data_IF_541896522753
#
_entry.id   IF_541896522753
#
_cell.length_a   1.000
_cell.length_b   1.000
_cell.length_c   1.000
_cell.angle_alpha   90.00
_cell.angle_beta   90.00
_cell.angle_gamma   90.00
#
_symmetry.space_group_name_H-M   'P 1'
#
loop_
_entity.id
_entity.type
_entity.pdbx_description
1 polymer ?
#
# COMPACT_ATOMS: atom_id res chain seq x y z
N UNK A 1 -30.75 2.89 40.99
CA UNK A 1 -29.95 3.56 40.19
C UNK A 1 -29.40 2.77 39.05
N UNK A 2 -29.70 2.80 37.97
CA UNK A 2 -29.29 2.20 36.87
C UNK A 2 -28.19 2.62 36.07
N UNK A 3 -26.89 1.57 36.09
CA UNK A 3 -25.79 2.39 35.43
C UNK A 3 -26.04 1.89 33.86
N UNK A 4 -26.08 2.88 33.14
CA UNK A 4 -26.02 2.86 31.37
C UNK A 4 -24.92 2.35 30.71
N UNK A 5 -24.52 1.67 30.55
CA UNK A 5 -23.78 0.81 29.63
C UNK A 5 -23.90 1.68 28.21
N UNK A 6 -23.16 2.92 28.37
CA UNK A 6 -22.75 3.46 26.72
C UNK A 6 -22.20 2.41 26.32
N UNK A 7 -22.85 1.95 24.96
CA UNK A 7 -22.12 0.92 24.34
C UNK A 7 -21.43 2.31 22.75
N UNK A 8 -20.11 2.00 23.48
CA UNK A 8 -18.86 2.85 22.09
C UNK A 8 -19.19 1.57 20.74
N UNK A 9 -19.94 2.30 20.30
CA UNK A 9 -19.50 1.47 18.90
C UNK A 9 -18.04 1.68 17.86
N UNK A 10 -17.37 0.85 17.78
CA UNK A 10 -16.32 0.83 16.75
C UNK A 10 -16.42 1.96 16.31
N UNK A 11 -14.85 2.95 16.12
CA UNK A 11 -15.10 4.20 15.50
C UNK A 11 -15.32 3.37 13.76
N UNK A 12 -16.26 4.27 13.11
CA UNK A 12 -16.78 3.83 12.16
C UNK A 12 -15.60 4.06 10.87
N UNK A 13 -15.34 2.97 10.07
CA UNK A 13 -14.07 2.65 9.28
C UNK A 13 -14.04 3.73 8.13
N UNK A 14 -13.18 4.80 8.22
CA UNK A 14 -13.25 5.64 7.15
C UNK A 14 -12.35 5.43 5.81
N UNK A 15 -12.81 4.77 4.85
CA UNK A 15 -11.85 4.39 3.80
C UNK A 15 -12.01 5.25 2.92
N UNK A 16 -10.28 6.06 2.87
CA UNK A 16 -9.60 6.74 1.66
C UNK A 16 -8.58 6.58 0.91
N UNK A 17 -8.97 6.58 -0.33
CA UNK A 17 -7.88 5.95 -1.68
C UNK A 17 -7.06 7.84 -1.74
N UNK A 18 -5.86 8.08 -1.23
CA UNK A 18 -4.82 9.45 -1.37
C UNK A 18 -3.27 8.93 -1.99
N UNK A 19 -2.95 10.02 -2.76
CA UNK A 19 -1.93 9.74 -3.66
C UNK A 19 -0.32 9.78 -2.06
N UNK A 20 0.33 8.65 -2.05
CA UNK A 20 0.99 8.37 -1.36
C UNK A 20 2.24 9.73 -1.07
N UNK A 21 2.72 9.99 -0.03
CA UNK A 21 3.79 10.50 -0.05
C UNK A 21 5.14 10.01 0.79
N UNK A 22 6.20 10.42 0.88
CA UNK A 22 7.37 10.11 1.05
C UNK A 22 7.46 9.07 2.51
N UNK A 23 6.66 10.02 3.11
CA UNK A 23 6.13 9.62 4.92
C UNK A 23 5.27 8.11 5.23
N UNK A 24 4.71 7.57 3.30
CA UNK A 24 4.13 6.56 3.32
C UNK A 24 5.28 5.40 3.12
N UNK A 25 6.29 5.61 2.83
CA UNK A 25 7.15 4.71 2.27
C UNK A 25 7.60 3.57 3.25
N UNK A 26 7.61 3.27 5.00
CA UNK A 26 7.86 2.52 5.79
C UNK A 26 6.70 1.54 5.46
N UNK A 27 5.26 2.12 5.47
CA UNK A 27 4.09 1.17 5.52
C UNK A 27 3.93 0.56 4.39
N UNK A 28 4.32 1.11 3.00
CA UNK A 28 4.58 0.45 2.07
C UNK A 28 5.39 -0.77 1.39
N UNK A 29 6.87 -0.30 2.04
CA UNK A 29 7.57 -1.74 2.20
C UNK A 29 7.43 -3.46 3.15
N UNK A 30 6.55 -2.51 4.20
CA UNK A 30 6.11 -3.28 5.39
C UNK A 30 5.22 -4.03 4.68
N UNK A 31 4.56 -3.43 3.96
CA UNK A 31 3.02 -4.81 3.00
C UNK A 31 3.91 -5.32 1.90
N UNK A 32 4.71 -4.95 1.54
CA UNK A 32 5.43 -5.50 0.19
C UNK A 32 5.92 -6.63 0.46
N UNK A 33 6.68 -6.60 1.73
CA UNK A 33 7.76 -7.85 2.83
C UNK A 33 6.88 -8.67 3.11
N UNK A 34 5.56 -8.40 3.66
CA UNK A 34 4.18 -8.98 4.43
C UNK A 34 3.35 -10.31 3.03
N UNK A 35 3.29 -9.28 1.86
CA UNK A 35 2.63 -10.14 1.02
C UNK A 35 3.76 -10.95 0.26
N UNK A 36 4.87 -10.56 -0.01
CA UNK A 36 5.42 -11.49 -1.37
C UNK A 36 6.54 -12.53 -0.81
N UNK A 37 6.74 -13.09 0.47
CA UNK A 37 7.68 -13.82 0.55
C UNK A 37 7.83 -15.53 0.11
N UNK A 38 6.14 -15.70 -0.24
CA UNK A 38 6.02 -16.77 -1.03
C UNK A 38 6.06 -16.85 -2.41
N UNK A 39 7.09 -16.12 -2.77
CA UNK A 39 7.78 -15.74 -4.16
C UNK A 39 9.36 -16.30 -4.15
N UNK A 40 9.72 -16.33 -3.03
CA UNK A 40 11.07 -16.15 -2.78
C UNK A 40 11.21 -17.65 -2.89
N UNK A 41 10.65 -18.55 -2.37
CA UNK A 41 10.70 -20.07 -2.14
C UNK A 41 10.59 -20.46 -4.09
N UNK A 42 9.54 -20.11 -4.72
CA UNK A 42 9.46 -20.52 -6.48
C UNK A 42 10.21 -19.87 -7.54
N UNK A 43 11.07 -18.59 -7.03
CA UNK A 43 12.04 -17.73 -7.69
C UNK A 43 13.41 -17.57 -7.52
N UNK A 44 13.60 -18.07 -5.89
CA UNK A 44 15.06 -18.37 -5.31
C UNK A 44 16.04 -17.01 -5.30
N UNK A 45 14.73 -15.56 -4.86
CA UNK A 45 15.84 -14.47 -4.80
C UNK A 45 14.26 -13.73 -4.28
N UNK A 46 14.47 -12.32 -3.87
CA UNK A 46 13.27 -11.23 -3.41
C UNK A 46 12.88 -11.10 -4.66
N UNK A 47 11.67 -10.80 -4.88
CA UNK A 47 11.11 -10.45 -6.17
C UNK A 47 11.31 -8.60 -5.83
N UNK A 48 11.22 -8.27 -7.41
CA UNK A 48 11.63 -6.85 -7.66
C UNK A 48 10.79 -6.05 -6.65
N UNK A 49 9.67 -5.68 -6.10
CA UNK A 49 9.21 -4.86 -5.13
C UNK A 49 9.81 -5.03 -3.44
N UNK A 50 10.23 -5.97 -3.27
CA UNK A 50 10.87 -6.38 -1.84
C UNK A 50 12.47 -5.59 -2.48
N UNK A 51 12.46 -4.92 -3.52
CA UNK A 51 13.71 -4.67 -3.53
C UNK A 51 14.26 -3.34 -4.09
N UNK A 52 13.22 -2.48 -4.09
CA UNK A 52 12.64 -1.40 -5.19
C UNK A 52 13.51 -0.17 -4.16
N UNK A 53 14.11 1.21 -4.65
CA UNK A 53 14.19 2.01 -4.86
C UNK A 53 12.85 2.72 -4.30
N UNK A 54 12.18 2.45 -2.74
CA UNK A 54 10.94 3.28 -3.12
C UNK A 54 11.42 4.77 -2.85
N UNK A 55 12.16 5.44 -2.53
CA UNK A 55 12.44 7.46 -2.83
C UNK A 55 12.63 7.18 -3.89
N UNK A 56 13.18 6.39 -5.40
CA UNK A 56 12.89 6.55 -6.59
C UNK A 56 11.51 6.61 -6.86
N UNK A 57 11.31 5.34 -6.75
CA UNK A 57 10.06 4.72 -7.08
C UNK A 57 8.37 6.22 -6.88
N UNK A 58 8.37 6.33 -5.61
CA UNK A 58 7.29 7.52 -5.27
C UNK A 58 7.57 8.79 -6.36
N UNK A 59 8.93 9.10 -6.95
CA UNK A 59 8.94 10.39 -7.19
C UNK A 59 8.97 9.90 -9.12
N UNK A 60 8.43 8.69 -9.43
CA UNK A 60 8.81 8.63 -10.90
C UNK A 60 7.36 7.64 -11.41
N UNK A 61 6.58 7.19 -10.30
CA UNK A 61 5.31 5.97 -10.58
C UNK A 61 4.69 6.96 -9.98
N UNK A 62 3.07 6.88 -9.78
CA UNK A 62 1.80 7.46 -9.20
C UNK A 62 1.83 6.02 -8.34
N UNK A 63 1.39 6.22 -7.22
CA UNK A 63 1.15 5.60 -5.41
C UNK A 63 0.17 6.33 -4.94
N UNK A 64 -0.88 5.05 -5.12
CA UNK A 64 -2.25 5.59 -4.32
C UNK A 64 -2.13 4.58 -3.25
N UNK A 65 -2.68 5.12 -2.06
CA UNK A 65 -2.77 3.87 -0.53
C UNK A 65 -4.38 4.23 -0.09
N UNK A 66 -4.62 2.97 0.45
CA UNK A 66 -6.20 3.22 0.71
C UNK A 66 -5.67 3.25 2.36
N UNK A 67 -6.32 4.44 2.83
CA UNK A 67 -6.33 4.07 4.50
C UNK A 67 -7.78 4.07 5.03
N UNK A 68 -7.14 3.38 6.17
CA UNK A 68 -8.19 3.34 7.01
C UNK A 68 -7.79 4.26 8.43
N UNK A 69 -8.36 5.35 8.61
CA UNK A 69 -8.28 6.52 9.62
C UNK A 69 -6.69 6.58 9.04
N UNK A 70 -5.60 6.43 10.18
CA UNK A 70 -4.41 6.99 9.82
C UNK A 70 -3.59 5.90 9.64
N UNK A 71 -4.37 4.37 9.44
CA UNK A 71 -3.56 3.32 9.09
C UNK A 71 -3.91 3.15 7.66
N UNK A 72 -2.30 2.77 7.02
CA UNK A 72 -2.31 2.48 5.77
C UNK A 72 -2.98 1.03 5.72
N UNK A 73 -3.92 0.49 4.39
CA UNK A 73 -4.26 -1.49 4.71
C UNK A 73 -3.98 -1.67 3.16
N UNK A 74 -3.69 -0.60 2.00
CA UNK A 74 -3.40 -1.48 0.86
C UNK A 74 -2.06 -0.02 0.27
N UNK A 75 -1.88 -0.51 -0.93
CA UNK A 75 -1.81 0.36 -1.81
C UNK A 75 -1.60 -0.08 -3.49
N UNK A 76 -1.54 0.60 -4.23
CA UNK A 76 -1.25 0.15 -5.59
C UNK A 76 -0.07 1.21 -6.88
N UNK A 77 0.41 0.57 -7.15
CA UNK A 77 1.59 1.49 -8.03
C UNK A 77 1.65 1.63 -9.55
N UNK A 78 2.02 2.47 -10.15
CA UNK A 78 1.23 2.28 -11.62
C UNK A 78 1.93 3.75 -12.31
N UNK A 79 2.20 3.31 -13.56
CA UNK A 79 2.54 4.58 -14.53
C UNK A 79 1.97 4.43 -15.73
N UNK A 80 1.99 5.17 -16.49
CA UNK A 80 1.50 5.52 -17.63
C UNK A 80 2.54 5.22 -18.96
N UNK A 81 2.44 4.09 -19.62
CA UNK A 81 3.60 3.64 -20.50
C UNK A 81 3.65 4.42 -21.70
N UNK A 82 4.14 5.77 -22.06
CA UNK A 82 4.00 6.85 -22.98
C UNK A 82 4.18 6.06 -24.83
N UNK A 83 5.05 4.85 -24.94
CA UNK A 83 4.89 4.49 -25.84
C UNK A 83 3.66 3.37 -26.30
N UNK A 84 2.92 2.91 -25.16
CA UNK A 84 2.03 2.20 -26.04
C UNK A 84 0.34 2.78 -25.15
N UNK A 85 0.57 3.78 -24.97
CA UNK A 85 -0.56 4.56 -24.09
C UNK A 85 -1.43 4.02 -23.31
N UNK A 86 -0.06 3.16 -22.50
CA UNK A 86 -1.51 1.62 -21.54
C UNK A 86 -0.74 2.05 -20.33
N UNK A 87 -1.88 1.60 -18.99
CA UNK A 87 -1.48 2.06 -17.80
C UNK A 87 -0.75 0.40 -17.16
N UNK A 88 0.70 0.90 -16.85
CA UNK A 88 0.81 0.10 -16.40
C UNK A 88 1.16 -0.31 -14.70
N UNK A 89 0.43 -1.44 -14.33
CA UNK A 89 0.51 -1.62 -12.44
C UNK A 89 1.55 -2.54 -12.40
N UNK A 90 2.52 -1.82 -11.47
CA UNK A 90 3.64 -2.62 -10.92
C UNK A 90 3.19 -3.52 -9.61
N UNK A 91 2.74 -2.85 -8.89
CA UNK A 91 2.48 -3.44 -7.71
C UNK A 91 0.96 -3.16 -6.81
N UNK A 92 0.37 -4.02 -6.78
CA UNK A 92 -0.87 -4.32 -5.85
C UNK A 92 -0.48 -4.81 -4.83
N UNK A 93 -0.71 -4.38 -2.72
CA UNK A 93 -0.25 -4.85 -1.85
C UNK A 93 -1.12 -4.10 -0.87
N UNK A 94 -1.53 -5.39 0.40
CA UNK A 94 -2.50 -5.40 1.33
C UNK A 94 -2.28 -6.57 2.36
#
# INVERSE_FOLDING_TARGET
MATILSSTSPPESKLTLDKATVEDIPAIESMVNAAYPKYIERIGKPPAPMTEDWDQVIRTCEILVLRDNERIVGSITFHQDEQTTSLKVDNVTW
#
